data_IF_325222371081
#
_entry.id   IF_325222371081
#
_cell.length_a   1.000
_cell.length_b   1.000
_cell.length_c   1.000
_cell.angle_alpha   90.00
_cell.angle_beta   90.00
_cell.angle_gamma   90.00
#
_symmetry.space_group_name_H-M   'P 1'
#
loop_
_entity.id
_entity.type
_entity.pdbx_description
1 polymer ?
#
# COMPACT_ATOMS: atom_id res chain seq x y z
N UNK A 1 10.57 13.14 2.13
CA UNK A 1 9.17 13.88 1.77
C UNK A 1 7.69 12.93 2.06
N UNK A 2 6.89 13.22 2.47
CA UNK A 2 6.12 12.83 2.85
C UNK A 2 5.35 11.88 1.11
N UNK A 3 5.09 10.55 0.92
CA UNK A 3 4.30 9.95 -0.17
C UNK A 3 2.86 9.96 0.04
N UNK A 4 2.60 11.18 -0.61
CA UNK A 4 0.90 11.19 -1.12
C UNK A 4 0.41 10.18 -2.12
N UNK A 5 -0.53 10.20 -2.17
CA UNK A 5 -1.79 8.68 -3.21
C UNK A 5 -1.33 9.48 -4.57
N UNK A 6 -1.04 8.06 -5.22
CA UNK A 6 -1.46 8.61 -6.99
C UNK A 6 -2.75 8.32 -7.39
N UNK A 7 -3.41 7.98 -6.80
CA UNK A 7 -5.16 7.68 -7.44
C UNK A 7 -5.53 8.63 -7.83
N UNK A 8 -6.05 9.18 -8.53
CA UNK A 8 -6.76 10.72 -9.10
C UNK A 8 -7.93 10.90 -8.12
N UNK A 9 -7.61 12.08 -7.56
CA UNK A 9 -8.51 12.83 -6.42
C UNK A 9 -8.74 12.33 -5.23
N UNK A 10 -7.37 11.78 -5.00
CA UNK A 10 -7.80 10.93 -3.43
C UNK A 10 -6.13 12.54 -3.14
N UNK A 11 -7.14 12.54 -1.61
CA UNK A 11 -6.02 13.48 -0.95
C UNK A 11 -5.59 12.88 0.65
N UNK A 12 -5.31 11.33 0.60
CA UNK A 12 -4.29 10.95 1.37
C UNK A 12 -3.04 11.48 1.51
N UNK A 13 -2.56 11.53 2.25
CA UNK A 13 -1.20 11.87 3.02
C UNK A 13 -0.69 13.27 2.49
N UNK A 14 -2.01 14.35 2.16
CA UNK A 14 -1.76 15.82 2.04
C UNK A 14 -1.77 16.64 2.91
N UNK A 15 -2.47 16.12 3.72
CA UNK A 15 -1.93 16.86 5.35
C UNK A 15 -0.97 16.28 5.73
N UNK A 16 -0.10 16.91 6.59
CA UNK A 16 0.99 16.67 7.77
C UNK A 16 0.63 16.20 9.34
N UNK A 17 -0.40 16.37 9.38
CA UNK A 17 -1.04 15.86 10.65
C UNK A 17 -1.47 14.74 10.75
N UNK A 18 -2.13 14.38 9.62
CA UNK A 18 -2.61 12.70 9.24
C UNK A 18 -2.11 11.48 8.58
N UNK A 19 -1.52 10.65 9.12
CA UNK A 19 -0.94 9.64 8.83
C UNK A 19 -1.70 8.57 8.39
N UNK A 20 -1.69 8.02 6.79
CA UNK A 20 -2.09 6.89 6.19
C UNK A 20 -1.64 5.94 5.24
N UNK A 21 -1.29 4.73 5.58
CA UNK A 21 -1.01 3.65 5.42
C UNK A 21 -0.62 3.56 3.84
N UNK A 22 0.50 3.11 3.33
CA UNK A 22 0.43 3.73 1.78
C UNK A 22 1.33 2.20 1.27
N UNK A 23 0.88 1.78 -0.16
CA UNK A 23 1.86 0.57 -0.59
C UNK A 23 2.52 1.23 -1.80
N UNK A 24 3.62 0.78 -1.97
CA UNK A 24 4.16 1.01 -2.89
C UNK A 24 4.11 0.18 -4.20
N UNK A 25 4.36 0.11 -5.59
CA UNK A 25 3.93 -0.21 -6.38
C UNK A 25 4.63 -1.82 -6.61
N UNK A 26 4.31 -3.07 -6.76
CA UNK A 26 4.68 -3.96 -7.15
C UNK A 26 6.10 -4.32 -7.92
N UNK A 27 7.26 -4.77 -7.51
CA UNK A 27 8.75 -5.06 -8.26
C UNK A 27 8.30 -5.56 -9.47
N UNK A 28 7.46 -6.46 -9.68
CA UNK A 28 6.89 -7.89 -10.77
C UNK A 28 6.19 -6.61 -11.38
N UNK A 29 6.64 -6.54 -13.15
CA UNK A 29 6.56 -5.94 -14.02
C UNK A 29 4.58 -6.04 -13.95
N UNK A 30 4.21 -7.42 -14.51
CA UNK A 30 2.45 -7.74 -14.78
C UNK A 30 1.84 -7.30 -13.47
N UNK A 31 1.84 -6.71 -12.63
CA UNK A 31 1.02 -7.07 -11.53
C UNK A 31 1.09 -5.05 -11.37
N UNK A 32 2.71 -4.64 -11.50
CA UNK A 32 2.44 -3.19 -11.33
C UNK A 32 1.86 -2.27 -12.89
N UNK A 33 1.97 -3.56 -13.82
CA UNK A 33 1.32 -2.83 -15.49
C UNK A 33 -0.35 -2.85 -14.71
N UNK A 34 -1.17 -3.88 -14.39
CA UNK A 34 -1.96 -4.50 -13.78
C UNK A 34 -3.17 -3.02 -12.58
N UNK A 35 -1.79 -2.46 -11.91
CA UNK A 35 -1.75 -1.29 -11.19
C UNK A 35 -2.32 -0.04 -11.65
N UNK A 36 -1.21 0.03 -12.89
CA UNK A 36 -1.47 1.21 -13.81
C UNK A 36 -3.03 1.47 -14.10
N UNK A 37 -2.96 0.26 -14.97
CA UNK A 37 -4.24 -0.21 -16.01
C UNK A 37 -5.33 0.07 -14.67
N UNK A 38 -5.51 -0.15 -13.51
CA UNK A 38 -7.02 0.10 -12.75
C UNK A 38 -6.93 1.49 -12.26
N UNK A 39 -5.75 2.15 -12.13
CA UNK A 39 -5.73 3.85 -11.64
C UNK A 39 -6.27 4.44 -12.91
N UNK A 40 -5.47 3.85 -14.24
CA UNK A 40 -6.70 4.36 -15.34
C UNK A 40 -6.42 6.18 -15.62
N UNK A 41 -5.20 6.47 -15.15
CA UNK A 41 -4.36 7.94 -15.38
C UNK A 41 -3.64 7.84 -16.78
N UNK A 42 -4.19 8.67 -17.73
CA UNK A 42 -3.70 9.04 -18.88
C UNK A 42 -2.34 8.89 -18.55
N UNK A 43 -1.37 8.72 -19.12
CA UNK A 43 0.51 9.35 -19.59
C UNK A 43 1.06 9.27 -18.26
N UNK A 44 0.33 8.35 -16.93
CA UNK A 44 1.17 8.44 -16.05
C UNK A 44 1.82 6.81 -16.19
N UNK A 45 3.38 7.81 -16.17
CA UNK A 45 4.48 6.79 -15.53
C UNK A 45 4.64 7.07 -13.85
N UNK A 46 4.92 5.94 -13.24
CA UNK A 46 4.92 6.08 -11.65
C UNK A 46 6.98 6.27 -11.41
N UNK A 47 6.47 7.66 -12.04
CA UNK A 47 7.80 7.91 -12.08
C UNK A 47 8.31 8.28 -10.54
N UNK A 48 9.44 7.66 -9.95
CA UNK A 48 9.79 7.77 -8.39
C UNK A 48 9.53 6.61 -7.26
N UNK A 49 10.33 6.44 -6.94
CA UNK A 49 9.93 5.66 -4.89
C UNK A 49 9.14 6.37 -3.99
N UNK A 50 8.68 7.54 -4.58
CA UNK A 50 7.23 8.20 -3.81
C UNK A 50 6.07 8.03 -4.79
N UNK A 51 5.61 7.35 -5.66
CA UNK A 51 4.63 6.93 -6.07
C UNK A 51 3.91 5.78 -5.32
N UNK A 52 3.10 6.15 -4.61
CA UNK A 52 2.25 4.85 -3.75
C UNK A 52 0.56 5.14 -3.70
N UNK A 53 0.17 3.71 -3.43
CA UNK A 53 -1.47 4.09 -3.54
C UNK A 53 -2.04 3.99 -1.60
N UNK A 54 -2.64 4.61 -1.46
CA UNK A 54 -3.08 4.20 -0.10
C UNK A 54 -4.12 2.85 0.00
N UNK A 55 -4.21 2.53 1.78
CA UNK A 55 -4.61 1.72 2.03
C UNK A 55 -6.04 1.77 1.53
N UNK A 56 -6.88 2.67 1.69
CA UNK A 56 -8.06 2.92 1.34
C UNK A 56 -8.74 2.56 -0.28
N UNK A 57 -7.82 1.80 -0.51
CA UNK A 57 -8.23 1.65 -2.23
C UNK A 57 -7.91 0.11 -2.65
N UNK A 58 -7.56 -0.60 -1.36
CA UNK A 58 -7.72 -1.88 -1.24
C UNK A 58 -8.79 -2.72 -0.56
N UNK A 59 -9.22 -3.32 -0.72
CA UNK A 59 -10.38 -4.48 0.33
C UNK A 59 -9.56 -4.54 1.55
N UNK A 60 -9.96 -4.63 3.11
CA UNK A 60 -9.19 -5.10 3.91
C UNK A 60 -9.06 -6.63 3.94
N UNK A 61 -9.95 -7.09 3.07
CA UNK A 61 -9.45 -8.97 3.14
C UNK A 61 -7.78 -9.22 2.24
N UNK A 62 -7.95 -8.28 1.41
CA UNK A 62 -6.39 -8.39 1.15
C UNK A 62 -4.96 -7.70 1.66
N UNK A 63 -5.56 -7.08 2.58
CA UNK A 63 -4.51 -6.34 3.46
C UNK A 63 -3.96 -6.92 4.79
N UNK A 64 -2.54 -7.78 4.48
CA UNK A 64 -2.46 -8.29 5.63
C UNK A 64 -2.01 -7.19 7.02
N UNK A 65 -2.44 -7.46 7.68
CA UNK A 65 -2.31 -6.63 9.30
C UNK A 65 -1.57 -7.58 10.33
N UNK A 66 -1.53 -8.47 10.21
CA UNK A 66 -0.95 -9.68 11.40
C UNK A 66 -0.25 -10.61 10.67
N UNK A 67 0.44 -11.04 11.20
CA UNK A 67 1.60 -11.55 10.88
C UNK A 67 1.73 -13.20 12.42
N UNK A 68 1.70 -14.26 11.85
CA UNK A 68 1.39 -15.50 13.03
C UNK A 68 2.80 -16.05 13.29
N UNK A 69 3.46 -16.78 14.48
CA UNK A 69 4.26 -17.91 14.08
C UNK A 69 4.46 -18.38 15.92
N UNK A 70 4.40 -19.69 14.94
CA UNK A 70 4.26 -20.72 16.53
C UNK A 70 5.17 -20.98 16.66
N UNK A 71 5.57 -20.71 17.86
CA UNK A 71 6.63 -21.16 18.68
C UNK A 71 6.98 -22.83 18.90
N UNK A 72 8.19 -23.57 19.39
CA UNK A 72 7.84 -24.91 19.98
C UNK A 72 7.40 -25.37 21.02
N UNK A 73 6.91 -24.67 21.60
CA UNK A 73 6.10 -24.98 22.94
C UNK A 73 4.45 -24.86 22.28
N UNK A 74 3.95 -24.76 20.98
CA UNK A 74 2.87 -24.53 20.67
C UNK A 74 2.10 -22.93 20.91
N UNK A 75 2.93 -22.20 21.20
CA UNK A 75 2.49 -20.90 21.46
C UNK A 75 1.90 -19.92 20.34
N UNK A 76 1.21 -19.44 20.11
CA UNK A 76 1.27 -18.45 18.89
C UNK A 76 2.04 -16.90 19.48
N UNK A 77 2.67 -16.58 18.46
CA UNK A 77 3.27 -15.18 18.38
C UNK A 77 2.44 -14.26 17.40
N UNK A 78 1.42 -13.54 17.84
CA UNK A 78 0.77 -12.88 16.55
C UNK A 78 1.80 -11.55 16.81
N UNK A 79 1.98 -10.87 15.79
CA UNK A 79 2.84 -9.30 15.59
C UNK A 79 1.49 -9.00 14.56
N UNK A 80 1.59 -7.33 15.07
CA UNK A 80 0.41 -6.52 14.45
C UNK A 80 1.67 -5.70 13.15
N UNK A 81 1.53 -5.99 12.34
CA UNK A 81 2.21 -5.10 10.92
C UNK A 81 1.62 -3.99 10.78
N UNK A 82 2.29 -3.00 11.60
CA UNK A 82 2.22 -1.54 11.36
C UNK A 82 2.80 -1.38 9.46
N UNK A 83 1.57 -0.81 8.35
CA UNK A 83 2.10 -0.24 7.30
C UNK A 83 2.42 1.07 7.14
#
# INVERSE_FOLDING_TARGET
>A
MVKKCCVPCCRSNYDPTVYISCFQFPKEEGRRNLWLKKINRKDYSPSSKNAVVCIKHFSEKFVITEDHAVRDDGSVLTVNIQN
#
